data_IF_635160318257
#
_entry.id   IF_635160318257
#
_cell.length_a   1.000
_cell.length_b   1.000
_cell.length_c   1.000
_cell.angle_alpha   90.00
_cell.angle_beta   90.00
_cell.angle_gamma   90.00
#
_symmetry.space_group_name_H-M   'P 1'
#
loop_
_entity.id
_entity.type
_entity.pdbx_description
1 polymer ?
#
# COMPACT_ATOMS: atom_id res chain seq x y z
N UNK A 1 -0.71 -5.87 18.43
CA UNK A 1 -0.41 -5.64 16.77
C UNK A 1 -0.26 -3.94 16.82
N UNK A 2 0.97 -3.97 16.22
CA UNK A 2 1.61 -2.26 16.30
C UNK A 2 0.92 -1.75 15.47
N UNK A 3 1.04 -0.32 14.68
CA UNK A 3 0.56 0.47 14.02
C UNK A 3 1.20 -0.19 12.87
N UNK A 4 2.68 -0.47 12.59
CA UNK A 4 3.71 -0.76 12.04
C UNK A 4 3.02 -1.62 11.17
N UNK A 5 2.38 -3.19 11.81
CA UNK A 5 2.04 -4.65 11.20
C UNK A 5 0.57 -4.17 10.46
N UNK A 6 0.17 -3.34 11.32
CA UNK A 6 -1.41 -3.17 10.85
C UNK A 6 -0.95 -2.82 8.73
N UNK A 7 -0.31 -1.46 9.05
CA UNK A 7 0.37 -1.08 7.89
C UNK A 7 0.68 -1.78 6.88
N UNK A 8 1.46 -3.23 7.41
CA UNK A 8 2.23 -4.02 6.42
C UNK A 8 1.36 -4.89 6.13
N UNK A 9 0.23 -5.66 6.90
CA UNK A 9 -1.04 -6.10 6.65
C UNK A 9 -1.76 -5.21 5.28
N UNK A 10 -2.02 -4.16 5.33
CA UNK A 10 -3.04 -3.95 4.36
C UNK A 10 -1.83 -3.27 3.28
N UNK A 11 -1.20 -2.79 2.75
CA UNK A 11 -0.30 -2.92 2.11
C UNK A 11 -0.02 -4.15 1.33
N UNK A 12 0.02 -5.23 2.15
CA UNK A 12 -0.26 -6.84 1.18
C UNK A 12 -1.72 -7.48 0.89
N UNK A 13 -2.62 -6.89 1.46
CA UNK A 13 -4.03 -7.11 0.51
C UNK A 13 -4.21 -6.08 -0.15
N UNK A 14 -3.71 -4.83 -0.54
CA UNK A 14 -3.82 -3.85 -1.60
C UNK A 14 -2.94 -4.69 -2.36
N UNK A 15 -1.97 -5.04 -2.56
CA UNK A 15 -1.02 -5.61 -3.61
C UNK A 15 -1.52 -6.70 -4.03
N UNK A 16 -2.35 -7.72 -3.12
CA UNK A 16 -2.83 -8.46 -4.25
C UNK A 16 -4.10 -8.20 -5.07
N UNK A 17 -4.92 -7.11 -4.24
CA UNK A 17 -6.29 -6.39 -5.24
C UNK A 17 -5.45 -6.17 -6.32
N UNK A 18 -4.10 -5.36 -6.55
CA UNK A 18 -3.80 -4.92 -8.10
C UNK A 18 -3.26 -6.29 -8.62
N UNK A 19 -2.77 -7.33 -8.52
CA UNK A 19 -2.61 -8.47 -9.20
C UNK A 19 -3.76 -9.04 -9.29
N UNK A 20 -4.67 -8.60 -8.66
CA UNK A 20 -6.38 -9.90 -8.85
C UNK A 20 -6.71 -8.90 -10.30
N UNK A 21 -7.06 -7.08 -10.00
CA UNK A 21 -7.52 -6.75 -10.92
C UNK A 21 -6.54 -6.50 -12.38
N UNK A 22 -5.49 -6.82 -12.54
CA UNK A 22 -4.76 -7.00 -13.27
C UNK A 22 -4.76 -8.21 -13.85
N UNK A 23 -4.95 -9.44 -13.12
CA UNK A 23 -5.67 -10.97 -13.40
C UNK A 23 -6.78 -10.73 -14.43
N UNK A 24 -7.51 -10.07 -13.93
CA UNK A 24 -9.04 -10.14 -14.56
C UNK A 24 -9.21 -9.09 -15.54
N UNK A 25 -8.34 -7.84 -16.25
CA UNK A 25 -8.23 -7.03 -16.91
C UNK A 25 -9.67 -6.33 -16.71
N UNK A 26 -9.64 -5.88 -15.41
CA UNK A 26 -10.67 -4.57 -14.74
C UNK A 26 -10.30 -3.51 -15.16
N UNK A 27 -10.75 -2.60 -15.13
CA UNK A 27 -10.86 -0.97 -15.54
C UNK A 27 -9.76 -0.40 -15.15
N UNK A 28 -8.87 -0.06 -15.91
CA UNK A 28 -7.66 0.88 -15.71
C UNK A 28 -7.53 2.31 -14.26
N UNK A 29 -8.91 2.75 -14.83
CA UNK A 29 -9.34 3.40 -12.81
C UNK A 29 -9.62 3.02 -11.63
N UNK A 30 -9.69 1.32 -11.72
CA UNK A 30 -9.82 0.60 -10.46
C UNK A 30 -7.72 0.50 -9.83
N UNK A 31 -7.25 0.26 -11.33
CA UNK A 31 -6.03 0.13 -10.90
C UNK A 31 -5.51 0.76 -10.72
N UNK A 32 -5.62 2.19 -11.10
CA UNK A 32 -4.86 3.71 -10.96
C UNK A 32 -5.26 4.05 -9.20
N UNK A 33 -6.01 3.81 -8.70
CA UNK A 33 -6.75 3.86 -7.57
C UNK A 33 -6.51 3.30 -6.64
N UNK A 34 -6.12 1.87 -7.07
CA UNK A 34 -5.17 0.91 -5.75
C UNK A 34 -4.11 1.32 -5.49
N UNK A 35 -3.58 1.92 -6.95
CA UNK A 35 -1.68 1.88 -6.83
C UNK A 35 -1.48 3.05 -6.78
N UNK A 36 -2.25 4.23 -6.15
CA UNK A 36 -2.26 5.44 -5.52
C UNK A 36 -2.72 5.38 -3.81
N UNK A 37 -3.88 4.35 -3.42
CA UNK A 37 -3.85 3.96 -2.39
C UNK A 37 -2.50 3.07 -1.38
N UNK A 38 -2.27 2.40 -2.29
CA UNK A 38 -0.80 1.97 -2.06
C UNK A 38 0.74 2.56 -2.07
N UNK A 39 0.34 3.75 -2.64
CA UNK A 39 1.38 4.75 -2.24
C UNK A 39 1.12 5.21 -1.48
N UNK A 40 0.32 5.92 -0.93
CA UNK A 40 -0.37 6.45 0.23
C UNK A 40 0.22 5.68 1.34
N UNK A 41 -0.09 4.58 1.32
CA UNK A 41 0.05 3.57 2.57
C UNK A 41 1.85 2.60 2.55
N UNK A 42 2.50 3.06 1.63
CA UNK A 42 4.13 2.88 1.57
C UNK A 42 5.10 4.30 2.09
N UNK A 43 4.00 6.12 1.98
CA UNK A 43 4.56 6.75 2.08
C UNK A 43 4.30 6.56 3.88
N UNK A 44 3.11 6.42 4.17
CA UNK A 44 2.86 6.62 5.92
C UNK A 44 4.00 5.29 6.56
N UNK A 45 4.18 4.11 5.76
CA UNK A 45 5.00 3.24 6.09
C UNK A 45 6.54 4.02 6.13
N UNK A 46 6.62 4.57 5.02
CA UNK A 46 7.94 5.07 5.32
C UNK A 46 8.51 5.99 6.45
N UNK A 47 7.31 7.10 6.76
CA UNK A 47 7.44 7.77 7.54
C UNK A 47 7.56 7.57 8.82
N UNK A 48 6.92 6.35 9.05
CA UNK A 48 6.87 5.45 10.56
C UNK A 48 8.29 5.32 10.56
N UNK A 49 8.98 4.30 9.50
CA UNK A 49 10.23 3.88 9.53
C UNK A 49 11.21 4.61 9.77
N UNK A 50 11.24 5.56 8.84
CA UNK A 50 12.12 7.22 8.66
C UNK A 50 12.03 7.97 9.60
N UNK A 51 10.82 8.38 10.44
CA UNK A 51 10.98 9.02 11.71
C UNK A 51 11.77 8.83 13.08
N UNK A 52 12.47 7.70 12.85
CA UNK A 52 13.58 7.74 13.53
C UNK A 52 15.06 8.02 13.10
N UNK A 53 14.87 8.29 11.67
CA UNK A 53 16.81 9.59 11.49
C UNK A 53 16.43 10.85 11.02
N UNK A 54 16.25 11.42 12.01
CA UNK A 54 16.98 12.82 12.02
C UNK A 54 17.70 12.74 13.30
N UNK A 55 19.14 12.52 13.21
CA UNK A 55 20.09 13.46 13.70
C UNK A 55 21.22 13.15 12.83
#
# INVERSE_FOLDING_TARGET
MNEKEKLEEKIEVLRLRMYELYDQNLSEEELLQVSRDLDELLNKLRRLTRGCYSQ
#
